data_IF_347268885227
#
_entry.id   IF_347268885227
#
_cell.length_a   1.000
_cell.length_b   1.000
_cell.length_c   1.000
_cell.angle_alpha   90.00
_cell.angle_beta   90.00
_cell.angle_gamma   90.00
#
_symmetry.space_group_name_H-M   'P 1'
#
loop_
_entity.id
_entity.type
_entity.pdbx_description
1 polymer ?
#
# COMPACT_ATOMS: atom_id res chain seq x y z
N UNK A 1 -5.57 -11.27 -12.07
CA UNK A 1 -5.64 -10.42 -11.26
C UNK A 1 -3.70 -10.14 -11.12
N UNK A 2 -3.19 -8.88 -11.04
CA UNK A 2 -1.90 -8.45 -10.81
C UNK A 2 -1.59 -9.08 -9.44
N UNK A 3 0.13 -9.56 -9.62
CA UNK A 3 0.82 -9.46 -8.12
C UNK A 3 1.09 -8.62 -7.56
N UNK A 4 1.22 -8.76 -5.89
CA UNK A 4 2.00 -7.79 -5.50
C UNK A 4 2.93 -7.64 -5.44
N UNK A 5 3.79 -6.10 -5.61
CA UNK A 5 5.17 -5.44 -5.54
C UNK A 5 5.48 -6.13 -3.97
N UNK A 6 6.03 -6.76 -3.57
CA UNK A 6 6.69 -6.28 -1.99
C UNK A 6 7.47 -5.23 -1.81
N UNK A 7 8.20 -5.03 -3.20
CA UNK A 7 9.22 -3.88 -2.88
C UNK A 7 8.44 -2.22 -2.68
N UNK A 8 7.50 -2.66 -3.63
CA UNK A 8 6.78 -1.32 -3.63
C UNK A 8 4.84 -1.18 -3.37
N UNK A 9 4.42 -2.24 -3.44
CA UNK A 9 3.29 -2.00 -2.43
C UNK A 9 2.83 -2.27 -1.17
N UNK A 10 3.93 -2.57 -0.41
CA UNK A 10 4.21 -2.79 1.27
C UNK A 10 4.35 -1.71 2.11
N UNK A 11 3.42 -0.66 2.45
CA UNK A 11 3.77 0.30 2.90
C UNK A 11 3.73 0.42 4.34
N UNK A 12 4.38 1.11 5.32
CA UNK A 12 4.14 1.39 6.67
C UNK A 12 3.13 1.69 6.85
N UNK A 13 1.54 2.06 8.05
CA UNK A 13 0.52 2.54 8.07
C UNK A 13 0.88 4.11 8.43
N UNK A 14 2.26 4.19 8.79
CA UNK A 14 2.56 5.56 9.49
C UNK A 14 2.88 7.06 8.31
N UNK A 15 4.01 5.58 7.23
CA UNK A 15 4.58 6.61 5.66
C UNK A 15 2.82 6.65 4.66
N UNK A 16 1.72 5.86 5.15
CA UNK A 16 0.23 5.99 4.40
C UNK A 16 -0.72 7.12 4.38
N UNK A 17 -0.51 6.83 6.11
CA UNK A 17 -0.95 8.27 6.44
C UNK A 17 -0.32 9.83 6.47
N UNK A 18 0.44 9.84 6.18
CA UNK A 18 1.76 10.94 5.55
C UNK A 18 1.42 11.37 4.32
N UNK A 19 0.99 10.44 3.33
CA UNK A 19 0.97 10.34 1.94
C UNK A 19 -0.16 10.01 1.42
N UNK A 20 -0.99 9.96 1.66
CA UNK A 20 -2.28 9.38 1.53
C UNK A 20 -3.11 9.72 0.22
N UNK A 21 -3.30 11.00 -0.25
CA UNK A 21 -2.73 10.77 -1.85
C UNK A 21 -2.03 10.05 -2.97
N UNK A 22 -0.61 10.33 -2.58
CA UNK A 22 0.25 9.42 -3.26
C UNK A 22 -0.06 8.41 -3.20
N UNK A 23 -0.59 7.20 -2.16
CA UNK A 23 -1.15 5.92 -2.33
C UNK A 23 -2.34 5.64 -3.14
N UNK A 24 -3.25 6.73 -2.94
CA UNK A 24 -4.45 6.48 -3.68
C UNK A 24 -4.09 6.52 -5.47
N UNK A 25 -3.75 7.18 -5.58
CA UNK A 25 -2.75 7.62 -7.29
C UNK A 25 -2.16 6.33 -7.38
N UNK A 26 -1.06 5.61 -6.31
CA UNK A 26 -0.30 4.50 -6.82
C UNK A 26 -1.37 3.07 -7.07
N UNK A 27 -2.65 3.65 -6.33
CA UNK A 27 -3.04 2.28 -6.48
C UNK A 27 -4.02 2.34 -8.03
N UNK A 28 -4.59 3.63 -8.34
CA UNK A 28 -5.46 3.86 -9.36
C UNK A 28 -4.23 3.66 -10.60
N UNK A 29 -3.25 3.97 -10.52
CA UNK A 29 -2.07 3.59 -11.93
C UNK A 29 -1.93 2.30 -12.16
N UNK A 30 -1.54 1.33 -11.11
CA UNK A 30 -0.68 0.18 -11.05
C UNK A 30 -1.93 -0.55 -11.09
N UNK A 31 -3.08 -0.49 -10.71
CA UNK A 31 -3.89 -1.41 -10.27
C UNK A 31 -3.95 -2.63 -8.85
N UNK A 32 -2.53 -2.22 -8.41
CA UNK A 32 -2.63 -3.18 -7.60
C UNK A 32 -2.60 -2.97 -6.20
N UNK A 33 -2.90 -3.98 -5.38
CA UNK A 33 -3.44 -3.30 -3.78
C UNK A 33 -2.56 -3.16 -3.64
N UNK A 34 -2.56 -2.50 -2.04
CA UNK A 34 -1.32 -2.01 -1.08
C UNK A 34 -1.46 -2.43 0.27
N UNK A 35 -0.77 -3.42 0.68
CA UNK A 35 -0.81 -3.78 2.05
C UNK A 35 -0.22 -2.87 3.17
N UNK A 36 -1.18 -2.66 3.91
CA UNK A 36 -0.57 -1.61 5.14
C UNK A 36 -0.08 -2.35 6.07
N UNK A 37 1.18 -2.31 6.85
CA UNK A 37 1.97 -2.89 8.01
C UNK A 37 1.57 -1.58 9.08
N UNK A 38 2.15 -2.46 10.13
CA UNK A 38 2.38 -1.42 11.54
C UNK A 38 3.23 -2.54 12.56
N UNK A 39 4.65 -2.39 12.98
CA UNK A 39 5.50 -2.75 13.21
C UNK A 39 5.66 -4.30 12.95
N UNK A 40 5.91 -3.94 11.98
CA UNK A 40 6.28 -5.75 10.74
C UNK A 40 5.44 -6.38 10.73
N UNK A 41 3.89 -5.92 10.81
CA UNK A 41 2.96 -6.91 10.70
C UNK A 41 1.99 -6.49 9.76
N UNK A 42 1.21 -7.11 9.03
CA UNK A 42 0.19 -6.39 8.08
C UNK A 42 -0.99 -6.05 9.05
N UNK A 43 -1.66 -5.32 8.72
CA UNK A 43 -2.98 -4.88 9.38
C UNK A 43 -4.07 -4.44 8.43
N UNK A 44 -3.76 -4.38 7.10
CA UNK A 44 -4.72 -4.15 6.09
C UNK A 44 -4.42 -4.00 4.61
N UNK A 45 -5.24 -4.11 3.82
CA UNK A 45 -5.11 -4.22 2.39
C UNK A 45 -5.67 -3.47 2.18
N UNK A 46 -5.41 -2.29 0.81
CA UNK A 46 -6.13 -1.04 0.61
C UNK A 46 -6.30 -1.84 -1.34
N UNK A 47 -7.12 -1.88 -1.26
CA UNK A 47 -7.51 -1.95 -3.03
C UNK A 47 -7.91 -0.81 -3.94
#
# INVERSE_FOLDING_TARGET
MKNIDLSQDIVPITEFRSQVSHWINHIKDTGHPVVLTQNGKSVGVLL
#
